data_IF_912785116916
#
_entry.id   IF_912785116916
#
_cell.length_a   1.000
_cell.length_b   1.000
_cell.length_c   1.000
_cell.angle_alpha   90.00
_cell.angle_beta   90.00
_cell.angle_gamma   90.00
#
_symmetry.space_group_name_H-M   'P 1'
#
loop_
_entity.id
_entity.type
_entity.pdbx_description
1 polymer ?
#
# COMPACT_ATOMS: atom_id res chain seq x y z
N UNK A 1 8.92 7.33 30.85
CA UNK A 1 10.12 6.39 31.45
C UNK A 1 9.74 5.66 32.02
N UNK A 2 9.76 4.01 31.87
CA UNK A 2 9.38 3.50 33.43
C UNK A 2 9.98 4.10 34.61
N UNK A 3 9.48 3.17 36.12
CA UNK A 3 9.91 3.52 37.51
C UNK A 3 11.04 2.98 37.85
N UNK A 4 12.04 3.64 38.56
CA UNK A 4 12.68 3.19 39.18
C UNK A 4 12.39 1.29 39.47
N UNK A 5 13.06 0.02 39.76
CA UNK A 5 13.09 -1.02 40.02
C UNK A 5 11.86 -1.68 39.06
N UNK A 6 11.32 -1.58 38.23
CA UNK A 6 10.33 -2.02 37.69
C UNK A 6 11.15 -2.25 36.47
N UNK A 7 10.53 -3.22 35.30
CA UNK A 7 10.60 -3.26 34.53
C UNK A 7 9.51 -2.58 33.18
N UNK A 8 10.07 -1.72 32.25
CA UNK A 8 9.04 -0.51 31.28
C UNK A 8 8.69 -1.39 30.43
N UNK A 9 7.23 -1.03 30.23
CA UNK A 9 6.13 -1.63 29.10
C UNK A 9 6.43 -0.96 27.87
N UNK A 10 6.56 -1.56 27.10
CA UNK A 10 6.71 -0.84 25.49
C UNK A 10 5.86 0.32 25.64
N UNK A 11 4.97 0.55 26.32
CA UNK A 11 4.30 2.12 26.10
C UNK A 11 5.37 3.50 26.90
N UNK A 12 6.02 2.47 27.85
CA UNK A 12 6.66 3.66 28.32
C UNK A 12 8.17 3.85 27.91
N UNK A 13 8.67 2.87 26.74
CA UNK A 13 9.84 2.92 26.37
C UNK A 13 9.86 2.93 25.15
N UNK A 14 8.98 2.26 23.79
CA UNK A 14 9.30 2.67 22.82
C UNK A 14 8.82 4.31 22.28
N UNK A 15 9.47 4.33 20.85
CA UNK A 15 9.98 5.91 20.44
C UNK A 15 9.83 5.46 18.94
N UNK A 16 9.94 6.68 18.40
CA UNK A 16 9.74 6.65 17.02
C UNK A 16 8.54 5.40 16.10
N UNK A 17 9.14 5.12 14.99
CA UNK A 17 7.86 4.08 14.34
C UNK A 17 7.30 3.47 14.90
N UNK A 18 8.65 2.64 16.03
CA UNK A 18 7.85 1.41 16.67
C UNK A 18 6.54 1.83 17.50
N UNK A 19 6.63 3.26 18.18
CA UNK A 19 5.50 3.40 18.86
C UNK A 19 4.58 4.30 18.11
N UNK A 20 4.47 4.59 17.32
CA UNK A 20 3.32 4.87 16.34
C UNK A 20 2.47 3.63 15.73
N UNK A 21 3.42 2.22 15.75
CA UNK A 21 2.62 1.36 15.28
C UNK A 21 2.04 0.35 16.58
N UNK A 22 2.69 0.64 17.47
CA UNK A 22 2.05 0.14 19.20
C UNK A 22 1.03 0.65 19.44
N UNK A 23 0.92 2.54 19.16
CA UNK A 23 -0.24 3.26 19.36
C UNK A 23 -1.18 2.75 18.30
N UNK A 24 -1.42 3.06 17.14
CA UNK A 24 -2.05 2.29 15.57
C UNK A 24 -3.18 0.81 16.05
N UNK A 25 -2.00 -0.17 16.83
CA UNK A 25 -2.47 -1.12 17.23
C UNK A 25 -3.71 -1.23 18.61
N UNK A 26 -2.93 -0.66 19.52
CA UNK A 26 -3.74 -0.01 20.83
C UNK A 26 -5.10 0.35 20.33
N UNK A 27 -4.94 1.17 19.08
CA UNK A 27 -6.49 1.63 18.80
C UNK A 27 -7.26 0.47 17.60
N UNK A 28 -6.17 -0.39 17.51
CA UNK A 28 -7.40 -1.62 16.63
C UNK A 28 -7.14 -1.26 15.02
N UNK A 29 -6.17 0.06 14.95
CA UNK A 29 -5.71 0.13 13.54
C UNK A 29 -4.36 -0.37 12.66
N UNK A 30 -4.44 -1.17 11.66
CA UNK A 30 -3.32 -1.24 11.09
C UNK A 30 -2.70 -0.12 10.34
N UNK A 31 -1.18 0.13 10.97
CA UNK A 31 -0.60 1.41 10.25
C UNK A 31 -0.09 1.42 9.15
N UNK A 32 0.41 0.34 9.07
CA UNK A 32 1.04 -0.67 7.39
C UNK A 32 0.36 -1.66 6.58
N UNK A 33 -0.49 -1.05 5.47
CA UNK A 33 -1.26 -2.18 5.01
C UNK A 33 -0.27 -3.07 3.96
N UNK A 34 -0.55 -4.68 4.70
CA UNK A 34 -0.10 -5.84 4.32
C UNK A 34 -0.90 -6.40 3.58
N UNK A 35 -2.45 -6.32 3.00
CA UNK A 35 -3.13 -7.06 2.58
C UNK A 35 -2.72 -6.70 1.13
N UNK A 36 -2.98 -7.87 0.30
CA UNK A 36 -3.01 -8.31 -1.33
C UNK A 36 -3.85 -7.01 -1.67
N UNK A 37 -3.79 -6.62 -3.01
CA UNK A 37 -4.83 -6.16 -4.07
C UNK A 37 -5.47 -6.78 -4.04
N UNK A 38 -6.92 -5.85 -3.64
CA UNK A 38 -7.90 -6.83 -3.73
C UNK A 38 -8.52 -6.00 -5.36
N UNK A 39 -8.71 -8.00 -6.38
CA UNK A 39 -8.97 -7.58 -7.27
C UNK A 39 -10.61 -7.68 -8.00
N UNK A 40 -11.55 -6.99 -7.51
CA UNK A 40 -12.89 -7.08 -7.00
C UNK A 40 -13.55 -7.56 -8.64
N UNK A 41 -12.88 -6.81 -9.63
CA UNK A 41 -13.37 -7.07 -11.21
C UNK A 41 -12.10 -7.07 -11.98
N UNK A 42 -12.71 -7.45 -13.57
CA UNK A 42 -11.50 -7.33 -14.69
C UNK A 42 -11.60 -5.65 -15.27
N UNK A 43 -10.61 -4.86 -14.32
CA UNK A 43 -10.15 -3.82 -15.00
C UNK A 43 -10.39 -3.33 -16.26
N UNK A 44 -10.91 -2.09 -16.67
CA UNK A 44 -10.94 -1.78 -17.67
C UNK A 44 -11.03 -0.06 -18.02
N UNK A 45 -10.79 0.78 -19.11
CA UNK A 45 -10.14 2.24 -19.05
C UNK A 45 -11.85 2.65 -18.49
N UNK A 46 -13.00 2.49 -18.59
CA UNK A 46 -14.34 3.35 -18.16
C UNK A 46 -13.91 2.68 -16.39
N UNK A 47 -13.73 1.67 -15.97
CA UNK A 47 -13.59 1.12 -14.49
C UNK A 47 -12.64 0.36 -14.22
N UNK A 48 -11.67 0.79 -13.99
CA UNK A 48 -9.69 0.52 -13.70
C UNK A 48 -9.84 -0.17 -12.20
N UNK A 49 -9.14 -1.35 -11.85
CA UNK A 49 -8.88 -0.91 -10.40
C UNK A 49 -7.75 0.31 -9.93
N UNK A 50 -8.01 0.64 -8.79
CA UNK A 50 -7.91 1.64 -8.08
C UNK A 50 -6.71 1.68 -7.05
N UNK A 51 -5.76 1.99 -7.06
CA UNK A 51 -4.49 1.55 -6.35
C UNK A 51 -4.12 3.00 -5.50
N UNK A 52 -3.80 2.90 -4.28
CA UNK A 52 -3.69 3.74 -3.53
C UNK A 52 -1.71 3.95 -3.41
N UNK A 53 -1.74 5.01 -3.68
CA UNK A 53 0.08 5.30 -3.59
C UNK A 53 0.15 6.46 -3.00
N UNK A 54 1.57 6.22 -1.75
CA UNK A 54 2.36 7.18 -0.88
C UNK A 54 3.27 7.99 -2.31
N UNK A 55 3.94 7.50 -2.95
CA UNK A 55 4.82 7.35 -3.70
C UNK A 55 4.27 7.63 -5.43
N UNK A 56 4.75 8.78 -6.05
CA UNK A 56 4.41 8.89 -7.76
C UNK A 56 4.51 7.21 -8.98
N UNK A 57 5.54 6.27 -7.95
CA UNK A 57 5.53 4.85 -9.13
C UNK A 57 5.33 3.96 -7.49
N UNK A 58 4.43 3.18 -8.25
CA UNK A 58 4.04 2.25 -7.47
C UNK A 58 4.40 0.67 -8.02
N UNK A 59 4.49 -0.71 -7.51
CA UNK A 59 4.20 -1.21 -8.44
C UNK A 59 3.26 -2.20 -8.19
N UNK A 60 2.45 -3.16 -9.15
CA UNK A 60 1.42 -3.71 -9.02
C UNK A 60 1.67 -4.48 -9.38
N UNK A 61 1.56 -6.60 -8.66
CA UNK A 61 1.45 -7.23 -9.83
C UNK A 61 0.31 -8.11 -9.68
N UNK A 62 0.09 -8.35 -10.99
CA UNK A 62 -1.23 -8.60 -11.38
C UNK A 62 -0.81 -10.07 -11.81
N UNK A 63 -2.09 -11.15 -11.04
CA UNK A 63 -2.06 -12.57 -11.10
C UNK A 63 -3.20 -12.64 -12.09
N UNK A 64 -3.83 -11.89 -12.69
CA UNK A 64 -5.26 -11.90 -13.74
C UNK A 64 -6.48 -11.81 -13.53
N UNK A 65 -7.41 -12.07 -13.66
CA UNK A 65 -8.98 -11.89 -13.40
C UNK A 65 -9.50 -13.22 -14.13
N UNK A 66 -9.94 -14.28 -13.20
CA UNK A 66 -10.27 -14.72 -11.90
C UNK A 66 -8.61 -14.45 -11.33
N UNK A 67 -8.17 -14.39 -10.16
CA UNK A 67 -7.27 -14.07 -9.05
C UNK A 67 -6.38 -15.27 -9.38
N UNK A 68 -5.35 -15.32 -9.79
CA UNK A 68 -4.15 -16.53 -10.32
C UNK A 68 -5.09 -17.40 -11.68
N UNK A 69 -5.51 -16.43 -12.52
CA UNK A 69 -5.65 -17.36 -13.80
C UNK A 69 -4.37 -17.39 -14.81
N UNK A 70 -3.28 -16.06 -14.41
CA UNK A 70 -2.17 -16.39 -15.45
C UNK A 70 -0.33 -15.89 -13.87
N UNK A 71 0.23 -16.20 -14.53
CA UNK A 71 1.38 -16.18 -13.94
C UNK A 71 1.70 -14.65 -13.19
N UNK A 72 2.94 -13.80 -12.33
CA UNK A 72 2.71 -12.88 -12.07
C UNK A 72 3.36 -11.89 -12.61
N UNK A 73 2.30 -10.49 -13.49
CA UNK A 73 3.28 -9.87 -13.96
C UNK A 73 3.30 -8.51 -13.39
N UNK A 74 4.37 -8.36 -13.32
CA UNK A 74 4.72 -6.80 -12.23
C UNK A 74 4.55 -5.38 -13.27
N UNK A 75 3.65 -4.79 -13.56
CA UNK A 75 3.44 -3.23 -13.71
C UNK A 75 3.95 -2.07 -12.89
N UNK A 76 4.52 -1.69 -13.32
CA UNK A 76 4.98 0.05 -12.97
C UNK A 76 4.31 1.05 -13.18
N UNK A 77 2.93 0.98 -12.31
CA UNK A 77 1.85 1.85 -12.09
C UNK A 77 2.72 3.60 -11.80
N UNK A 78 2.61 4.48 -12.78
CA UNK A 78 2.78 5.60 -12.83
C UNK A 78 1.66 6.92 -12.18
N UNK A 79 1.84 8.23 -11.54
CA UNK A 79 0.91 8.62 -11.45
C UNK A 79 0.57 10.06 -12.56
N UNK A 80 1.98 10.06 -13.45
CA UNK A 80 1.69 10.91 -14.32
C UNK A 80 1.16 9.78 -15.52
N UNK A 81 0.67 8.41 -16.05
CA UNK A 81 -0.26 7.82 -16.79
C UNK A 81 -1.52 7.87 -16.28
N UNK A 82 -2.29 7.89 -17.16
CA UNK A 82 -4.21 7.84 -17.33
C UNK A 82 -4.18 6.52 -16.76
N UNK A 83 -3.43 5.59 -17.01
CA UNK A 83 -3.56 4.14 -16.56
C UNK A 83 -2.66 3.33 -17.10
N UNK A 84 -2.24 2.40 -16.62
CA UNK A 84 -1.27 1.45 -16.67
C UNK A 84 -2.13 -0.59 -16.83
N UNK A 85 -2.01 -1.11 -18.01
CA UNK A 85 -2.88 -2.36 -18.33
C UNK A 85 -1.31 -3.18 -18.42
N UNK A 86 -1.79 -4.52 -17.03
CA UNK A 86 -1.46 -5.75 -18.04
C UNK A 86 -1.39 -6.58 -19.33
N UNK A 87 -0.58 -6.67 -19.70
CA UNK A 87 0.11 -7.23 -21.64
C UNK A 87 -1.18 -8.75 -21.65
N UNK A 88 -1.25 -9.39 -20.10
CA UNK A 88 -1.86 -10.57 -20.00
C UNK A 88 -3.64 -10.97 -20.97
N UNK A 89 -3.70 -9.94 -19.41
CA UNK A 89 -5.36 -9.95 -19.13
C UNK A 89 -5.73 -8.67 -19.46
N UNK A 90 -5.42 -8.30 -19.92
CA UNK A 90 -5.73 -6.88 -20.13
C UNK A 90 -6.26 -5.72 -19.00
N UNK A 91 -6.46 -6.08 -17.61
CA UNK A 91 -6.59 -5.27 -16.38
C UNK A 91 -5.69 -3.93 -16.28
N UNK A 92 -6.91 -2.99 -16.77
CA UNK A 92 -6.11 -2.00 -16.17
C UNK A 92 -6.10 -1.09 -14.73
N UNK A 93 -5.51 -0.83 -14.39
CA UNK A 93 -4.93 -0.15 -13.03
C UNK A 93 -4.98 1.27 -13.45
N UNK A 94 -5.60 2.09 -12.73
CA UNK A 94 -4.83 3.50 -12.55
C UNK A 94 -4.35 3.84 -10.66
N UNK A 95 -3.79 5.15 -10.96
CA UNK A 95 -3.40 5.28 -9.15
C UNK A 95 -4.59 6.30 -8.59
N UNK A 96 -4.66 6.17 -7.47
CA UNK A 96 -4.95 7.14 -6.35
C UNK A 96 -3.98 7.79 -5.65
N UNK A 97 -2.96 8.95 -5.90
CA UNK A 97 -2.11 9.25 -5.51
C UNK A 97 -2.69 9.75 -4.32
N UNK A 98 -1.77 9.39 -3.04
CA UNK A 98 -2.35 9.66 -1.44
C UNK A 98 -1.61 10.68 -0.89
N UNK A 99 -0.02 10.70 -1.00
CA UNK A 99 1.03 11.38 -0.85
C UNK A 99 1.02 13.00 -0.61
N UNK A 100 1.99 12.79 -0.19
CA UNK A 100 2.55 14.81 0.25
C UNK A 100 3.16 15.06 -1.06
N UNK A 101 2.56 16.67 -2.14
CA UNK A 101 3.75 17.24 -3.04
C UNK A 101 4.86 17.14 -2.52
N UNK A 102 5.01 17.66 -1.88
CA UNK A 102 6.17 18.20 -1.09
C UNK A 102 7.44 17.18 -0.62
N UNK A 103 7.78 17.14 -1.61
CA UNK A 103 9.29 16.15 -1.55
C UNK A 103 10.40 16.70 -0.67
N UNK A 104 10.08 16.04 0.87
CA UNK A 104 11.23 15.98 1.49
C UNK A 104 12.65 14.97 0.53
N UNK A 105 13.07 15.38 -0.40
CA UNK A 105 14.46 14.21 -0.77
C UNK A 105 15.28 14.97 0.43
N UNK A 106 15.48 13.92 1.35
CA UNK A 106 16.73 13.46 2.20
C UNK A 106 17.88 12.92 2.26
#
# INVERSE_FOLDING_TARGET
GGKAGEVPTDLEQATGLERIELLAKLEGKELFDMEPLQVTHLGTPKNPIVVESHDPIRFVGCTGFPVESHDVIWINLDKSHEHDRCPECGSVFTMNFVGSEDEHHH
#
